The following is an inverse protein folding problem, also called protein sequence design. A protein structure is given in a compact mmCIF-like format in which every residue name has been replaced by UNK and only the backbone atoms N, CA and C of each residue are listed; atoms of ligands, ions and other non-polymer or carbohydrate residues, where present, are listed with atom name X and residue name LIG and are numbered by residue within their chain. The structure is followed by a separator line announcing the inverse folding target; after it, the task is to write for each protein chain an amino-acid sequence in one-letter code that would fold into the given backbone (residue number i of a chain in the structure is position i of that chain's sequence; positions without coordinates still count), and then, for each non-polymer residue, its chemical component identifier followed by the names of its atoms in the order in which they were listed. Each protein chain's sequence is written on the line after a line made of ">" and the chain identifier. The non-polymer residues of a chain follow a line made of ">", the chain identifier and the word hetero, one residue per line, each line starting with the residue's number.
data_IF_788007882236
#
_entry.id   IF_788007882236
#
_cell.length_a   1.000
_cell.length_b   1.000
_cell.length_c   1.000
_cell.angle_alpha   90.00
_cell.angle_beta   90.00
_cell.angle_gamma   90.00
#
_symmetry.space_group_name_H-M   'P 1'
#
loop_
_entity.id
_entity.type
_entity.pdbx_description
1 polymer ?
#
# COMPACT_ATOMS: atom_id res chain seq x y z
N UNK A 1 -64.92 -35.56 12.92
CA UNK A 1 -65.00 -34.21 12.71
C UNK A 1 -64.39 -33.99 11.12
N UNK A 2 -65.14 -33.00 10.20
CA UNK A 2 -64.91 -33.21 9.05
C UNK A 2 -63.89 -32.04 8.64
N UNK A 3 -63.23 -32.46 7.65
CA UNK A 3 -61.48 -31.27 7.42
C UNK A 3 -61.78 -29.94 6.53
N UNK A 4 -63.48 -29.92 6.06
CA UNK A 4 -63.78 -28.64 6.29
C UNK A 4 -63.94 -27.32 7.47
N UNK A 5 -64.58 -28.28 8.54
CA UNK A 5 -64.23 -27.08 9.83
C UNK A 5 -63.05 -26.57 10.21
N UNK A 6 -62.01 -26.98 9.70
CA UNK A 6 -60.67 -27.10 10.72
C UNK A 6 -60.15 -25.52 9.32
N UNK A 7 -60.76 -25.97 8.34
CA UNK A 7 -60.26 -24.68 7.55
C UNK A 7 -60.84 -23.23 7.53
N UNK A 8 -61.93 -23.40 7.72
CA UNK A 8 -62.93 -22.24 8.17
C UNK A 8 -62.67 -21.68 9.50
N UNK A 9 -62.14 -22.30 10.69
CA UNK A 9 -61.25 -21.92 12.13
C UNK A 9 -59.97 -21.34 11.37
N UNK A 10 -59.06 -21.97 10.50
CA UNK A 10 -57.97 -20.86 10.18
C UNK A 10 -58.12 -19.64 9.44
N UNK A 11 -59.28 -19.35 8.94
CA UNK A 11 -59.42 -18.62 8.19
C UNK A 11 -59.82 -17.34 8.67
N UNK A 12 -60.71 -17.29 9.82
CA UNK A 12 -61.41 -16.47 10.53
C UNK A 12 -60.43 -16.23 11.67
N UNK A 13 -59.03 -16.59 12.36
CA UNK A 13 -58.02 -16.29 12.92
C UNK A 13 -57.29 -15.35 12.16
N UNK A 14 -56.86 -15.56 11.36
CA UNK A 14 -56.19 -14.69 10.23
C UNK A 14 -57.12 -13.45 9.69
N UNK A 15 -58.43 -13.08 9.49
CA UNK A 15 -58.95 -12.03 9.71
C UNK A 15 -59.23 -11.78 11.15
N UNK A 16 -58.99 -12.00 12.14
CA UNK A 16 -59.12 -11.60 13.36
C UNK A 16 -57.86 -10.67 13.99
N UNK A 17 -56.48 -10.90 13.15
CA UNK A 17 -55.56 -10.71 13.66
C UNK A 17 -54.91 -9.56 12.70
N UNK A 18 -56.10 -9.26 11.40
CA UNK A 18 -56.32 -8.02 10.79
C UNK A 18 -56.69 -6.88 11.31
N UNK A 19 -58.00 -7.39 12.11
CA UNK A 19 -58.19 -6.11 12.54
C UNK A 19 -58.28 -5.48 14.21
N UNK A 20 -57.09 -5.60 14.98
CA UNK A 20 -56.40 -5.51 15.80
C UNK A 20 -55.50 -4.38 15.78
N UNK A 21 -54.93 -4.08 14.29
CA UNK A 21 -53.73 -3.11 14.31
C UNK A 21 -53.99 -1.69 13.92
N UNK A 22 -55.27 -1.18 14.43
CA UNK A 22 -55.43 0.30 14.80
C UNK A 22 -56.49 0.35 15.86
N UNK A 23 -55.92 -0.07 17.13
CA UNK A 23 -56.55 0.30 18.05
C UNK A 23 -56.49 1.84 18.55
N UNK A 24 -55.95 2.65 17.50
CA UNK A 24 -55.74 4.28 18.00
C UNK A 24 -55.52 4.84 16.71
N UNK A 25 -55.91 5.98 16.43
CA UNK A 25 -55.72 6.77 14.72
C UNK A 25 -54.54 7.90 15.46
N UNK A 26 -53.96 8.56 14.27
CA UNK A 26 -52.88 9.11 13.96
C UNK A 26 -53.05 10.31 13.25
N UNK A 27 -52.85 11.74 13.80
CA UNK A 27 -53.09 12.81 12.85
C UNK A 27 -52.10 13.28 12.25
N UNK A 28 -52.44 13.41 10.96
CA UNK A 28 -51.74 14.64 9.57
C UNK A 28 -51.25 15.52 10.55
N UNK A 29 -49.87 16.16 10.60
CA UNK A 29 -49.56 17.30 10.53
C UNK A 29 -49.78 18.25 9.69
N UNK A 30 -50.36 18.13 8.31
CA UNK A 30 -50.80 19.07 7.69
C UNK A 30 -51.66 19.89 7.30
N UNK A 31 -52.72 18.46 7.54
CA UNK A 31 -54.08 18.34 6.71
C UNK A 31 -55.42 18.32 8.78
N UNK A 32 -54.47 17.90 9.30
CA UNK A 32 -55.26 17.38 10.74
C UNK A 32 -56.35 16.43 11.20
N UNK A 33 -56.38 15.52 9.75
CA UNK A 33 -57.03 14.42 9.89
C UNK A 33 -56.62 13.25 10.29
N UNK A 34 -57.47 12.61 10.84
CA UNK A 34 -56.92 11.43 11.18
C UNK A 34 -57.19 10.30 10.15
N UNK A 35 -55.89 8.89 10.47
CA UNK A 35 -55.84 7.75 9.83
C UNK A 35 -55.31 6.93 10.99
N UNK A 36 -55.53 5.44 9.83
CA UNK A 36 -54.53 4.32 10.91
C UNK A 36 -52.89 4.67 10.66
N UNK A 37 -52.48 4.15 11.83
CA UNK A 37 -50.93 4.41 11.57
C UNK A 37 -49.79 3.56 10.60
N UNK A 38 -50.92 2.42 9.86
CA UNK A 38 -50.52 2.23 8.85
C UNK A 38 -50.44 3.24 7.69
N UNK A 39 -51.17 4.53 7.53
CA UNK A 39 -50.81 5.27 6.56
C UNK A 39 -49.89 6.01 6.60
N UNK A 40 -48.58 5.93 7.97
CA UNK A 40 -47.73 6.83 8.55
C UNK A 40 -46.10 5.98 8.79
N UNK A 41 -46.51 4.44 7.89
CA UNK A 41 -45.25 3.71 7.71
C UNK A 41 -44.09 4.45 7.78
N UNK A 42 -42.50 3.84 8.62
CA UNK A 42 -41.67 4.93 8.07
C UNK A 42 -41.49 6.54 8.42
N UNK A 43 -42.52 6.97 8.22
CA UNK A 43 -42.68 8.35 8.80
C UNK A 43 -42.45 8.89 10.58
N UNK A 44 -42.06 9.65 10.82
CA UNK A 44 -41.49 10.63 12.05
C UNK A 44 -43.01 11.13 12.41
N UNK A 45 -43.29 11.36 14.07
CA UNK A 45 -44.38 11.69 14.33
C UNK A 45 -44.58 13.45 14.20
N UNK A 46 -43.43 14.25 14.33
CA UNK A 46 -43.39 15.51 13.72
C UNK A 46 -43.79 15.93 12.59
N UNK A 47 -43.65 14.90 11.52
CA UNK A 47 -43.49 15.22 9.87
C UNK A 47 -44.67 14.16 9.27
N UNK A 48 -45.66 13.52 9.99
CA UNK A 48 -46.37 12.52 9.54
C UNK A 48 -47.21 13.54 8.19
N UNK A 49 -47.26 13.09 7.50
CA UNK A 49 -48.36 13.53 6.36
C UNK A 49 -49.26 12.02 5.71
N UNK A 50 -50.46 12.33 5.82
CA UNK A 50 -51.44 11.33 4.75
C UNK A 50 -50.78 11.47 3.14
N UNK A 51 -51.27 10.62 2.66
CA UNK A 51 -50.82 10.34 1.30
C UNK A 51 -51.60 11.37 0.64
N UNK A 52 -52.90 11.79 0.39
CA UNK A 52 -53.33 13.05 -0.17
C UNK A 52 -52.34 14.18 0.18
N UNK A 53 -51.90 15.01 1.15
CA UNK A 53 -51.16 15.49 1.44
C UNK A 53 -49.47 15.71 0.70
N UNK A 54 -49.06 14.62 0.82
CA UNK A 54 -47.81 14.02 -0.12
C UNK A 54 -48.08 14.26 -1.29
N UNK A 55 -49.15 14.14 -1.91
CA UNK A 55 -49.31 13.93 -3.10
C UNK A 55 -49.53 15.56 -3.54
N UNK A 56 -49.91 16.83 -2.87
CA UNK A 56 -49.82 17.87 -2.80
C UNK A 56 -48.66 19.02 -2.37
N UNK A 57 -47.79 18.31 -1.71
CA UNK A 57 -46.59 18.92 -0.93
C UNK A 57 -44.97 17.87 -1.51
N UNK A 58 -44.98 17.54 -2.87
CA UNK A 58 -43.85 16.46 -2.87
C UNK A 58 -43.00 17.59 -2.80
N UNK A 59 -42.09 18.18 -3.22
CA UNK A 59 -41.26 18.59 -2.79
C UNK A 59 -40.79 18.59 -1.02
N UNK A 60 -41.63 18.68 -0.64
CA UNK A 60 -41.56 18.34 1.08
C UNK A 60 -41.55 17.13 1.22
N UNK A 61 -42.42 16.46 0.67
CA UNK A 61 -41.60 14.86 1.02
C UNK A 61 -40.40 14.26 0.31
N UNK A 62 -40.23 14.67 -0.84
CA UNK A 62 -38.54 14.47 -1.27
C UNK A 62 -37.76 14.86 -0.66
N UNK A 63 -37.40 16.19 0.05
CA UNK A 63 -36.91 16.60 1.49
C UNK A 63 -36.85 15.66 2.23
N UNK A 64 -37.88 15.02 2.79
CA UNK A 64 -38.20 14.65 4.38
C UNK A 64 -37.64 13.12 4.34
N UNK A 65 -38.21 11.84 2.61
CA UNK A 65 -37.43 11.22 2.66
C UNK A 65 -35.92 10.79 2.62
N UNK A 66 -35.38 12.31 1.80
CA UNK A 66 -33.89 12.01 2.07
C UNK A 66 -33.34 11.71 3.22
N UNK A 67 -33.84 12.65 4.18
CA UNK A 67 -33.16 13.14 5.37
C UNK A 67 -34.00 12.87 6.91
N UNK A 68 -35.20 12.85 6.84
CA UNK A 68 -35.97 12.70 8.11
C UNK A 68 -36.81 11.01 7.79
N UNK A 69 -37.56 11.04 7.00
CA UNK A 69 -38.05 9.40 6.90
C UNK A 69 -37.59 8.18 7.00
N UNK A 70 -37.79 7.09 7.69
CA UNK A 70 -36.75 5.78 7.39
C UNK A 70 -36.91 5.73 6.04
N UNK A 71 -36.10 5.72 5.07
CA UNK A 71 -36.51 5.40 3.68
C UNK A 71 -37.49 4.03 3.59
N UNK A 72 -38.32 4.25 2.82
CA UNK A 72 -39.57 3.03 2.52
C UNK A 72 -38.76 2.56 1.94
N UNK A 73 -37.43 1.66 2.13
CA UNK A 73 -36.78 0.48 1.55
C UNK A 73 -38.48 0.27 0.85
N UNK A 74 -38.06 0.01 -0.91
CA UNK A 74 -39.02 -0.22 -1.60
C UNK A 74 -38.52 -1.71 -1.15
N UNK A 75 -39.75 -2.46 -0.87
CA UNK A 75 -39.57 -4.44 -0.51
C UNK A 75 -39.69 -4.78 -1.89
N UNK A 76 -39.00 -4.05 -2.43
CA UNK A 76 -37.64 -5.65 -3.24
C UNK A 76 -36.81 -5.93 -2.14
N UNK A 77 -37.36 -6.64 -0.87
CA UNK A 77 -36.44 -7.66 -0.24
C UNK A 77 -36.01 -8.85 -1.36
N UNK A 78 -34.75 -8.62 -2.39
CA UNK A 78 -33.95 -9.90 -2.76
C UNK A 78 -33.95 -10.32 -1.85
N UNK A 79 -33.74 -11.62 -1.68
CA UNK A 79 -33.38 -12.60 -1.33
C UNK A 79 -32.28 -12.54 -0.60
N UNK A 80 -31.66 -12.17 0.61
CA UNK A 80 -30.44 -11.98 1.31
C UNK A 80 -28.82 -12.62 0.18
N UNK A 81 -29.29 -13.61 -0.12
CA UNK A 81 -28.54 -14.43 -1.20
C UNK A 81 -28.99 -13.60 -2.59
N UNK A 82 -29.65 -13.05 -3.12
CA UNK A 82 -29.33 -13.01 -4.44
C UNK A 82 -28.63 -11.09 -4.25
N UNK A 83 -28.61 -10.83 -2.73
CA UNK A 83 -27.75 -9.64 -2.62
C UNK A 83 -26.03 -9.88 -2.40
N UNK A 84 -26.20 -11.41 -1.93
CA UNK A 84 -24.90 -11.79 -1.66
C UNK A 84 -24.13 -11.98 -3.19
N UNK A 85 -24.78 -12.79 -4.19
CA UNK A 85 -24.32 -12.98 -5.20
C UNK A 85 -24.09 -11.66 -6.16
N UNK A 86 -24.95 -11.38 -5.97
CA UNK A 86 -24.44 -9.39 -7.24
C UNK A 86 -22.90 -8.77 -6.14
N UNK A 87 -23.23 -9.16 -5.01
CA UNK A 87 -21.43 -8.77 -4.27
C UNK A 87 -20.86 -9.46 -4.51
N UNK A 88 -20.84 -10.75 -4.69
CA UNK A 88 -19.51 -11.44 -4.92
C UNK A 88 -19.35 -11.34 -6.74
N UNK A 89 -20.14 -11.15 -7.11
CA UNK A 89 -19.69 -11.06 -9.23
C UNK A 89 -19.13 -9.88 -9.18
N UNK A 90 -19.67 -8.79 -8.22
CA UNK A 90 -18.69 -7.25 -8.23
C UNK A 90 -17.39 -7.39 -7.59
N UNK A 91 -17.16 -8.21 -6.70
CA UNK A 91 -15.92 -8.73 -6.15
C UNK A 91 -14.85 -9.07 -7.24
N UNK A 92 -15.94 -10.50 -8.03
CA UNK A 92 -15.05 -11.20 -8.94
C UNK A 92 -14.79 -10.42 -10.38
N UNK A 93 -15.07 -9.21 -10.47
CA UNK A 93 -15.12 -8.08 -11.50
C UNK A 93 -14.68 -7.10 -11.56
N UNK A 94 -13.87 -6.86 -9.96
CA UNK A 94 -13.25 -5.69 -9.05
C UNK A 94 -11.67 -6.59 -9.18
N UNK A 95 -11.27 -7.96 -8.85
CA UNK A 95 -10.11 -8.95 -8.99
C UNK A 95 -9.98 -9.13 -10.67
N UNK A 96 -10.69 -9.03 -11.22
CA UNK A 96 -10.21 -9.00 -12.59
C UNK A 96 -9.69 -8.04 -13.51
N UNK A 97 -10.39 -6.54 -13.33
CA UNK A 97 -9.71 -5.36 -13.58
C UNK A 97 -8.61 -5.02 -12.64
N UNK A 98 -7.87 -5.29 -11.60
CA UNK A 98 -6.97 -5.33 -10.60
C UNK A 98 -5.95 -6.24 -11.43
N UNK A 99 -6.27 -7.39 -12.16
CA UNK A 99 -5.36 -7.76 -12.39
C UNK A 99 -4.77 -7.90 -14.17
N UNK A 100 -6.04 -6.85 -14.74
CA UNK A 100 -5.85 -6.85 -15.65
C UNK A 100 -4.94 -5.50 -15.95
N UNK A 101 -5.32 -4.42 -14.74
CA UNK A 101 -4.73 -3.42 -14.44
C UNK A 101 -2.65 -3.58 -13.75
N UNK A 102 -2.98 -4.85 -13.25
CA UNK A 102 -1.71 -5.14 -12.86
C UNK A 102 -0.40 -5.49 -13.98
N UNK A 103 -1.01 -6.42 -14.78
CA UNK A 103 -0.53 -7.04 -15.98
C UNK A 103 -0.47 -6.00 -17.55
N UNK A 104 -1.30 -4.87 -17.35
CA UNK A 104 -0.89 -3.23 -18.06
C UNK A 104 -0.03 -2.57 -17.28
N UNK A 105 0.14 -2.46 -16.21
CA UNK A 105 1.00 -1.58 -15.39
C UNK A 105 1.93 -2.04 -14.40
N UNK A 106 2.01 -3.19 -14.03
CA UNK A 106 2.67 -3.49 -12.96
C UNK A 106 3.58 -5.35 -13.30
N UNK A 107 3.46 -5.57 -15.21
CA UNK A 107 4.67 -6.67 -15.16
C UNK A 107 6.03 -6.11 -15.50
N UNK A 108 6.96 -6.38 -15.23
CA UNK A 108 8.08 -6.34 -14.24
C UNK A 108 9.19 -5.43 -14.97
N UNK A 109 9.98 -4.41 -14.17
CA UNK A 109 11.24 -3.90 -14.38
C UNK A 109 11.33 -3.88 -15.84
N UNK A 110 11.44 -2.88 -16.92
CA UNK A 110 11.67 -3.12 -18.32
C UNK A 110 12.99 -3.37 -18.07
N UNK A 111 13.55 -4.15 -18.90
CA UNK A 111 15.08 -4.89 -19.03
C UNK A 111 15.69 -4.03 -18.82
N UNK A 112 15.22 -2.65 -19.39
CA UNK A 112 16.18 -1.18 -19.06
C UNK A 112 16.46 -0.52 -17.79
N UNK A 113 15.95 -0.95 -16.91
CA UNK A 113 15.82 -1.32 -15.47
C UNK A 113 16.66 -1.84 -14.90
N UNK A 114 16.81 -3.12 -14.89
CA UNK A 114 17.21 -4.14 -14.21
C UNK A 114 19.02 -3.42 -15.04
N UNK A 115 19.06 -3.20 -16.70
CA UNK A 115 20.37 -3.12 -16.81
C UNK A 115 21.16 -1.81 -16.13
N UNK A 116 20.08 -0.85 -15.94
CA UNK A 116 20.94 0.17 -15.11
C UNK A 116 21.28 0.03 -13.44
N UNK A 117 20.52 -1.25 -13.16
CA UNK A 117 20.80 -1.42 -11.72
C UNK A 117 22.05 -2.64 -12.02
N UNK A 118 22.14 -3.44 -12.90
CA UNK A 118 23.56 -3.96 -12.91
C UNK A 118 24.81 -2.99 -13.48
N UNK A 119 24.55 -1.40 -14.65
CA UNK A 119 25.48 -0.93 -14.42
C UNK A 119 25.52 -0.16 -13.58
N UNK A 120 24.82 0.11 -12.53
CA UNK A 120 25.37 1.25 -11.45
C UNK A 120 25.99 0.52 -10.31
N UNK A 121 25.74 -0.93 -10.15
CA UNK A 121 26.41 -2.44 -9.61
C UNK A 121 28.15 -2.17 -9.90
N UNK A 122 28.08 -2.46 -11.61
CA UNK A 122 29.28 -2.62 -12.13
C UNK A 122 30.77 -1.07 -11.56
N UNK A 123 29.39 -0.06 -11.46
CA UNK A 123 30.47 1.03 -11.48
C UNK A 123 30.61 1.48 -10.09
N UNK A 124 29.85 0.64 -9.26
CA UNK A 124 30.03 1.00 -7.56
C UNK A 124 31.24 -0.11 -7.25
N UNK A 125 31.56 -1.05 -8.35
CA UNK A 125 32.49 -1.76 -8.03
C UNK A 125 33.93 -1.28 -8.32
N UNK A 126 34.05 -0.92 -9.49
CA UNK A 126 34.85 -0.51 -10.18
C UNK A 126 35.73 0.80 -9.29
N UNK A 127 34.76 1.63 -8.42
CA UNK A 127 34.91 2.91 -7.87
C UNK A 127 35.30 2.38 -6.30
N UNK A 128 34.82 1.53 -5.64
CA UNK A 128 35.85 0.26 -4.47
C UNK A 128 36.92 -0.24 -4.90
N UNK A 129 37.02 -1.00 -5.69
CA UNK A 129 38.77 -0.71 -6.73
C UNK A 129 39.38 -0.11 -6.50
N UNK A 130 39.34 0.91 -7.11
CA UNK A 130 40.11 2.92 -7.16
C UNK A 130 40.27 2.89 -5.61
N UNK A 131 39.06 2.97 -4.76
CA UNK A 131 39.24 3.42 -3.53
C UNK A 131 40.39 2.36 -2.49
N UNK A 132 40.22 1.13 -2.71
CA UNK A 132 41.26 0.01 -2.33
C UNK A 132 42.61 0.43 -2.83
N UNK A 133 43.14 0.81 -4.23
CA UNK A 133 44.20 0.90 -4.87
C UNK A 133 44.88 2.08 -3.87
N UNK A 134 43.78 2.80 -3.91
CA UNK A 134 44.18 4.70 -3.43
C UNK A 134 44.48 4.53 -1.85
N UNK A 135 43.99 3.80 -1.20
CA UNK A 135 44.11 3.80 0.10
C UNK A 135 45.26 2.55 0.11
N UNK A 136 45.53 1.90 -0.44
CA UNK A 136 46.71 0.58 -0.35
C UNK A 136 47.79 2.00 -1.09
N UNK A 137 48.05 2.47 -2.14
CA UNK A 137 49.04 3.27 -2.74
C UNK A 137 49.81 4.23 -0.85
N UNK A 138 48.10 4.96 -0.62
CA UNK A 138 48.22 5.91 1.26
C UNK A 138 49.06 4.93 1.87
N UNK A 139 48.73 4.18 2.31
CA UNK A 139 49.52 2.98 3.50
C UNK A 139 50.99 2.72 2.76
N UNK A 140 51.38 2.70 1.68
CA UNK A 140 52.86 2.17 1.00
C UNK A 140 53.50 3.54 1.19
N UNK A 141 52.89 4.52 0.74
CA UNK A 141 53.31 6.14 0.92
C UNK A 141 53.45 6.34 2.62
N UNK A 142 53.05 5.97 3.28
CA UNK A 142 53.22 5.72 5.19
C UNK A 142 54.22 4.97 5.78
N UNK A 143 54.90 3.92 4.53
CA UNK A 143 55.20 2.83 5.10
C UNK A 143 56.69 4.01 5.42
N UNK A 144 57.21 4.00 6.89
CA UNK A 144 58.46 4.48 7.60
C UNK A 144 59.34 4.41 6.64
N UNK A 145 60.16 5.04 6.20
CA UNK A 145 61.29 4.37 5.44
C UNK A 145 62.29 3.58 6.44
N UNK A 146 62.68 2.18 6.12
CA UNK A 146 63.16 1.51 7.51
C UNK A 146 64.54 2.78 7.61
N UNK A 147 65.00 3.20 9.03
CA UNK A 147 65.64 4.00 9.47
C UNK A 147 66.83 3.14 9.03
N UNK A 148 67.29 3.39 8.02
CA UNK A 148 69.15 2.39 7.93
C UNK A 148 69.34 2.05 9.04
N UNK A 149 70.04 0.94 9.92
CA UNK A 149 70.30 0.58 10.95
C UNK A 149 71.92 1.46 11.23
N UNK A 150 72.44 2.25 11.77
CA UNK A 150 73.85 2.95 12.32
C UNK A 150 74.68 1.54 12.02
N UNK A 151 74.26 0.32 11.79
CA UNK A 151 75.48 -0.66 11.52
C UNK A 151 75.52 -1.10 10.10
N UNK A 152 74.25 -0.73 9.65
CA UNK A 152 74.20 -0.66 7.90
C UNK A 152 74.35 0.21 7.64
N UNK A 153 74.62 1.57 7.56
CA UNK A 153 75.45 2.71 7.84
C UNK A 153 76.73 2.40 7.40
N UNK A 154 77.50 2.65 8.58
CA UNK A 154 78.45 1.62 8.80
C UNK A 154 79.31 0.97 7.96
N UNK A 155 78.94 -0.01 7.65
CA UNK A 155 79.32 -1.47 6.77
C UNK A 155 79.26 -1.02 5.37
N UNK A 156 78.13 0.19 4.76
CA UNK A 156 78.20 0.57 3.72
C UNK A 156 79.42 1.63 3.20
N UNK A 157 79.56 2.01 4.33
CA UNK A 157 80.70 3.39 4.24
C UNK A 157 81.44 2.40 4.33
N UNK A 158 82.31 1.80 5.04
CA UNK A 158 83.30 1.10 5.18
C UNK A 158 83.73 -0.05 3.60
N UNK A 159 82.50 -0.48 3.22
CA UNK A 159 82.85 -0.80 1.63
C UNK A 159 83.26 0.09 0.76
N UNK A 160 82.64 1.32 1.02
CA UNK A 160 82.87 2.77 -0.37
C UNK A 160 84.18 2.70 0.25
N UNK A 161 84.99 2.72 1.60
CA UNK A 161 86.06 3.45 1.72
C UNK A 161 87.19 1.90 1.21
N UNK A 162 87.23 1.29 0.85
CA UNK A 162 87.71 0.10 1.00
C UNK A 162 87.60 -0.39 -0.50
N UNK A 163 86.81 0.06 -1.23
CA UNK A 163 86.26 0.18 -2.59
C UNK A 163 87.64 1.39 -3.13
N UNK A 164 87.33 2.89 -3.08
CA UNK A 164 88.75 3.72 -2.78
C UNK A 164 89.83 3.76 -2.64
N UNK A 165 90.13 3.07 -1.63
CA UNK A 165 91.72 2.10 -1.38
C UNK A 165 92.44 1.28 -2.13
N UNK A 166 91.65 0.65 -2.41
CA UNK A 166 91.99 -0.42 -3.67
C UNK A 166 92.10 0.32 -4.84
N UNK A 167 91.04 1.26 -5.48
CA UNK A 167 91.17 2.16 -6.66
C UNK A 167 92.43 3.28 -6.47
N UNK A 168 92.59 3.46 -5.22
CA UNK A 168 93.87 4.81 -5.06
C UNK A 168 95.46 3.69 -5.08
N UNK A 169 95.66 2.66 -4.67
CA UNK A 169 96.42 1.24 -4.55
C UNK A 169 96.61 0.90 -5.93
N UNK A 170 95.77 0.53 -6.69
CA UNK A 170 95.71 0.24 -8.03
C UNK A 170 96.70 1.70 -9.15
N UNK A 171 95.89 2.78 -9.13
CA UNK A 171 96.88 3.93 -9.46
C UNK A 171 98.22 4.24 -9.15
N UNK A 172 98.76 3.80 -7.57
CA UNK A 172 99.89 4.31 -7.44
C UNK A 172 100.99 3.15 -7.83
N UNK A 173 100.83 1.77 -7.71
CA UNK A 173 101.08 0.62 -8.75
C UNK A 173 101.57 1.03 -10.26
N UNK A 174 100.48 1.58 -10.84
CA UNK A 174 101.01 2.49 -12.20
C UNK A 174 101.66 3.19 -12.25
N UNK A 175 101.85 4.06 -11.29
CA UNK A 175 102.75 5.24 -11.54
C UNK A 175 104.00 5.08 -11.17
N UNK A 176 104.72 3.39 -10.16
CA UNK A 176 105.57 3.34 -10.31
C UNK A 176 106.18 2.13 -11.38
N UNK A 177 105.27 1.51 -11.98
CA UNK A 177 105.86 0.95 -12.96
C UNK A 177 106.62 1.75 -14.56
N UNK A 178 105.37 3.01 -14.48
CA UNK A 178 105.62 3.54 -15.75
C UNK A 178 107.09 5.28 -15.40
N UNK A 179 107.70 5.02 -14.25
CA UNK A 179 109.07 5.02 -13.38
C UNK A 179 110.32 4.78 -13.62
#
# INVERSE_FOLDING_TARGET
>A
MSRTVRKFAKRNTHLRKRQTQDAYLLICTECFSLYPPRYFSGQFAVFRMCRPCQRKNVELCSYLEKYVYEPLREKRWEPFQVRLDRLASKCEELENELKDYKRKYCEPESTAEIMIDNKVEEMLDELLDKCAELESERWNARRPTRKMSQDDFNQRMFELYNKNTKQTDAEVLESQLSS
#
